data_IF_303586825069
#
_entry.id   IF_303586825069
#
_cell.length_a   1.000
_cell.length_b   1.000
_cell.length_c   1.000
_cell.angle_alpha   90.00
_cell.angle_beta   90.00
_cell.angle_gamma   90.00
#
_symmetry.space_group_name_H-M   'P 1'
#
loop_
_entity.id
_entity.type
_entity.pdbx_description
1 polymer ?
#
# COMPACT_ATOMS: atom_id res chain seq x y z
N UNK A 1 -11.36 17.97 -11.89
CA UNK A 1 -9.99 18.37 -13.19
C UNK A 1 -9.06 16.84 -13.70
N UNK A 2 -9.02 16.79 -15.07
CA UNK A 2 -7.89 16.07 -15.29
C UNK A 2 -6.75 16.92 -15.91
N UNK A 3 -5.48 15.85 -15.50
CA UNK A 3 -4.08 15.85 -16.32
C UNK A 3 -3.27 15.29 -16.35
N UNK A 4 -1.74 15.08 -17.09
CA UNK A 4 -1.25 14.62 -17.36
C UNK A 4 0.30 15.38 -16.41
N UNK A 5 0.34 14.50 -15.33
CA UNK A 5 1.47 15.11 -13.75
C UNK A 5 2.53 14.80 -14.64
N UNK A 6 3.56 14.81 -15.34
CA UNK A 6 4.62 13.85 -15.52
C UNK A 6 5.19 15.33 -16.25
N UNK A 7 4.22 16.59 -16.61
CA UNK A 7 4.94 18.00 -17.27
C UNK A 7 5.44 18.41 -15.66
N UNK A 8 4.98 18.07 -14.62
CA UNK A 8 5.05 19.41 -13.41
C UNK A 8 6.72 19.13 -13.10
N UNK A 9 7.21 17.28 -13.57
CA UNK A 9 8.44 17.44 -13.44
C UNK A 9 9.45 17.16 -14.41
N UNK A 10 9.21 18.05 -15.33
CA UNK A 10 9.79 17.77 -16.81
C UNK A 10 11.41 18.14 -16.70
N UNK A 11 11.80 19.43 -16.01
CA UNK A 11 12.91 20.37 -15.96
C UNK A 11 13.96 19.04 -15.16
N UNK A 12 13.41 18.07 -14.68
CA UNK A 12 14.11 16.91 -13.27
C UNK A 12 14.30 15.74 -14.48
N UNK A 13 14.43 15.44 -15.63
CA UNK A 13 14.40 14.56 -16.36
C UNK A 13 15.75 13.79 -16.28
N UNK A 14 15.63 12.34 -16.05
CA UNK A 14 16.51 11.55 -15.42
C UNK A 14 17.34 11.30 -13.89
N UNK A 15 16.49 12.59 -13.06
CA UNK A 15 16.73 12.33 -11.73
C UNK A 15 15.44 11.63 -11.16
N UNK A 16 14.59 10.74 -11.44
CA UNK A 16 13.85 9.80 -10.88
C UNK A 16 13.62 10.18 -9.13
N UNK A 17 14.05 10.53 -8.40
CA UNK A 17 13.67 10.80 -6.95
C UNK A 17 13.04 12.01 -6.73
N UNK A 18 13.69 12.63 -7.44
CA UNK A 18 12.85 14.28 -7.35
C UNK A 18 12.12 14.47 -8.36
N UNK A 19 12.02 13.61 -8.96
CA UNK A 19 10.79 13.80 -10.50
C UNK A 19 9.28 12.85 -9.01
N UNK A 20 9.75 11.80 -8.73
CA UNK A 20 9.11 10.68 -7.58
C UNK A 20 8.28 11.70 -6.94
N UNK A 21 9.16 12.55 -6.02
CA UNK A 21 8.75 13.89 -5.36
C UNK A 21 7.95 14.82 -5.39
N UNK A 22 8.55 15.36 -6.63
CA UNK A 22 6.97 16.30 -7.21
C UNK A 22 5.61 15.71 -7.21
N UNK A 23 5.72 14.53 -7.78
CA UNK A 23 4.44 13.99 -8.41
C UNK A 23 4.08 13.63 -7.12
N UNK A 24 4.65 12.87 -5.94
CA UNK A 24 3.73 12.72 -4.59
C UNK A 24 3.04 14.00 -3.97
N UNK A 25 3.77 14.90 -4.05
CA UNK A 25 3.38 16.06 -3.41
C UNK A 25 2.44 16.96 -4.08
N UNK A 26 2.64 16.95 -5.45
CA UNK A 26 1.67 17.74 -6.08
C UNK A 26 0.07 17.07 -6.30
N UNK A 27 0.20 15.40 -6.42
CA UNK A 27 -1.23 14.89 -5.90
C UNK A 27 -1.71 15.05 -4.91
N UNK A 28 -1.08 15.35 -3.76
CA UNK A 28 -1.37 15.05 -2.44
C UNK A 28 -2.32 16.34 -2.19
N UNK A 29 -1.85 17.36 -2.97
CA UNK A 29 -2.47 18.32 -2.40
C UNK A 29 -3.09 18.74 -3.78
N UNK A 30 -3.40 18.93 -4.62
CA UNK A 30 -4.45 18.98 -5.73
C UNK A 30 -5.71 17.61 -5.77
N UNK A 31 -5.36 16.58 -5.28
CA UNK A 31 -6.66 16.05 -4.74
C UNK A 31 -7.32 16.63 -3.86
N UNK A 32 -6.55 16.93 -2.88
CA UNK A 32 -7.23 18.15 -1.31
C UNK A 32 -7.83 18.98 -2.43
N UNK A 33 -7.30 19.56 -3.35
CA UNK A 33 -8.22 20.87 -4.07
C UNK A 33 -8.71 20.41 -5.02
N UNK A 34 -9.45 19.04 -5.13
CA UNK A 34 -10.62 19.07 -6.20
C UNK A 34 -10.19 18.15 -7.19
N UNK A 35 -8.34 17.85 -7.62
CA UNK A 35 -8.31 16.83 -8.54
C UNK A 35 -8.82 15.80 -8.94
N UNK A 36 -9.80 15.16 -9.63
CA UNK A 36 -10.75 13.66 -9.80
C UNK A 36 -9.79 13.36 -10.36
N UNK A 37 -8.69 13.43 -11.51
CA UNK A 37 -8.01 12.33 -12.30
C UNK A 37 -6.58 12.94 -12.85
N UNK A 38 -5.68 12.27 -12.29
CA UNK A 38 -4.45 12.26 -13.22
C UNK A 38 -3.98 10.58 -13.59
N UNK A 39 -2.99 11.07 -14.81
CA UNK A 39 -2.84 10.35 -15.72
C UNK A 39 -0.90 10.51 -15.10
N UNK A 40 -0.45 9.39 -14.29
CA UNK A 40 0.55 9.36 -13.73
C UNK A 40 1.66 7.87 -13.83
N UNK A 41 2.48 7.91 -13.77
CA UNK A 41 3.33 6.64 -13.41
C UNK A 41 3.35 5.81 -12.49
N UNK A 42 1.93 5.38 -12.08
CA UNK A 42 2.02 4.15 -10.42
C UNK A 42 3.03 3.61 -10.39
N UNK A 43 3.74 2.99 -10.92
CA UNK A 43 5.22 2.43 -10.38
C UNK A 43 6.22 2.95 -9.90
N UNK A 44 6.27 4.52 -10.16
CA UNK A 44 6.75 5.80 -9.62
C UNK A 44 6.23 6.63 -8.82
N UNK A 45 5.54 6.39 -7.58
CA UNK A 45 5.12 7.30 -6.95
C UNK A 45 5.74 6.93 -5.66
N UNK A 46 6.31 7.61 -4.82
CA UNK A 46 7.24 7.57 -3.59
C UNK A 46 5.68 7.69 -3.00
N UNK A 47 5.60 6.61 -1.23
CA UNK A 47 4.89 7.66 -0.54
C UNK A 47 5.30 8.67 0.66
N UNK A 48 4.50 9.93 0.36
CA UNK A 48 4.97 10.79 0.78
C UNK A 48 5.57 11.23 2.41
N UNK A 49 5.50 10.36 3.14
CA UNK A 49 5.73 10.48 4.63
C UNK A 49 7.75 9.75 4.50
N UNK A 50 7.86 8.94 3.11
CA UNK A 50 9.12 8.38 3.37
C UNK A 50 9.96 9.36 2.88
N UNK A 51 9.58 10.33 1.77
CA UNK A 51 10.26 11.26 1.63
C UNK A 51 11.19 12.05 2.18
N UNK A 52 12.69 12.22 2.59
CA UNK A 52 13.12 13.17 2.99
C UNK A 52 13.15 14.68 3.54
N UNK A 53 12.85 15.05 5.18
CA UNK A 53 12.11 16.21 5.12
C UNK A 53 12.62 17.49 4.21
N UNK A 54 14.08 17.70 3.71
CA UNK A 54 14.85 18.68 3.32
C UNK A 54 13.98 18.70 1.68
N UNK A 55 13.67 17.20 1.41
CA UNK A 55 13.24 17.37 -0.20
C UNK A 55 11.98 17.37 -0.65
N UNK A 56 11.26 17.11 0.61
CA UNK A 56 9.67 17.66 0.71
C UNK A 56 9.21 18.61 0.35
N UNK A 57 9.74 19.21 1.59
CA UNK A 57 9.55 20.88 1.79
C UNK A 57 10.26 21.07 0.76
N UNK A 58 11.39 21.28 0.28
CA UNK A 58 11.65 22.16 -1.26
C UNK A 58 10.62 22.49 -1.98
N UNK A 59 9.58 20.61 -2.15
CA UNK A 59 9.30 20.41 -3.39
C UNK A 59 7.67 20.84 -3.27
N UNK A 60 7.28 20.78 -1.91
CA UNK A 60 6.02 22.08 -1.24
C UNK A 60 6.29 23.42 -1.79
N UNK A 61 7.52 24.15 -1.11
CA UNK A 61 7.78 25.30 -1.59
C UNK A 61 7.61 25.24 -3.14
N UNK A 62 8.21 24.07 -3.80
CA UNK A 62 7.64 24.95 -5.41
C UNK A 62 6.33 24.88 -5.95
N UNK A 63 5.60 23.78 -5.48
CA UNK A 63 4.45 23.51 -5.96
C UNK A 63 3.57 24.17 -5.68
N UNK A 64 3.82 24.38 -4.44
CA UNK A 64 2.87 26.04 -3.52
C UNK A 64 3.09 27.22 -3.89
N UNK A 65 4.33 27.74 -4.67
CA UNK A 65 4.87 29.14 -4.91
C UNK A 65 4.75 30.12 -3.10
N UNK A 66 5.21 29.13 -2.25
CA UNK A 66 5.68 29.79 -1.08
C UNK A 66 6.57 30.60 -0.64
N UNK A 67 7.66 30.65 -1.06
CA UNK A 67 8.62 31.53 -1.77
C UNK A 67 9.21 31.87 -2.60
N UNK A 68 9.95 32.91 -2.54
CA UNK A 68 10.58 33.71 -4.01
C UNK A 68 11.93 32.76 -4.39
N UNK A 69 12.71 31.86 -3.53
CA UNK A 69 13.55 30.99 -3.66
C UNK A 69 13.23 29.80 -3.81
N UNK A 70 12.20 29.76 -3.99
CA UNK A 70 11.84 27.88 -3.90
C UNK A 70 12.76 27.34 -5.30
N UNK A 71 12.82 27.52 -5.96
CA UNK A 71 13.20 27.15 -7.51
C UNK A 71 14.53 26.98 -7.13
N UNK A 72 15.29 27.67 -6.92
CA UNK A 72 16.80 27.85 -6.66
C UNK A 72 16.97 27.33 -5.30
N UNK A 73 16.53 26.59 -4.72
CA UNK A 73 16.69 25.79 -3.34
C UNK A 73 16.06 24.31 -3.90
N UNK A 74 14.98 24.11 -4.44
CA UNK A 74 14.80 22.87 -4.75
C UNK A 74 16.15 22.40 -6.29
N UNK A 75 16.69 23.41 -7.14
CA UNK A 75 17.65 22.94 -7.66
C UNK A 75 19.22 22.43 -7.23
N UNK A 76 19.18 22.89 -6.36
CA UNK A 76 20.63 22.91 -4.55
C UNK A 76 20.44 21.61 -4.09
N UNK A 77 19.16 21.08 -4.03
CA UNK A 77 19.25 19.53 -3.79
C UNK A 77 18.44 18.79 -4.62
N UNK A 78 18.14 19.27 -5.83
CA UNK A 78 17.84 17.73 -6.42
C UNK A 78 19.72 18.05 -7.46
N UNK A 79 20.67 18.78 -7.58
CA UNK A 79 22.01 18.03 -7.41
C UNK A 79 22.62 17.02 -6.76
N UNK A 80 21.76 16.78 -5.16
CA UNK A 80 22.26 15.67 -4.35
C UNK A 80 21.95 14.26 -4.92
N UNK A 81 20.89 14.54 -5.91
CA UNK A 81 19.97 13.13 -6.44
C UNK A 81 20.69 13.14 -8.07
N UNK A 82 21.22 13.86 -8.64
CA UNK A 82 21.92 13.61 -10.06
C UNK A 82 22.45 12.54 -10.36
N UNK A 83 23.16 11.76 -9.02
CA UNK A 83 24.29 10.89 -9.32
C UNK A 83 23.85 9.16 -9.13
N UNK A 84 22.42 9.09 -8.61
CA UNK A 84 21.71 7.65 -8.09
C UNK A 84 21.14 6.85 -9.52
N UNK A 85 21.73 6.64 -10.44
CA UNK A 85 21.42 5.86 -11.96
C UNK A 85 21.69 4.25 -11.00
N UNK A 86 22.12 4.04 -9.78
CA UNK A 86 21.64 2.94 -8.71
C UNK A 86 20.41 3.50 -8.17
N UNK A 87 19.51 3.20 -8.04
CA UNK A 87 18.58 3.57 -6.46
C UNK A 87 19.96 2.35 -5.77
N UNK A 88 20.14 4.02 -4.90
CA UNK A 88 20.95 3.80 -3.67
C UNK A 88 20.10 2.65 -2.86
N UNK A 89 20.03 2.03 -3.01
CA UNK A 89 19.89 1.12 -1.88
C UNK A 89 19.90 1.73 -0.73
N UNK A 90 18.42 2.01 -0.05
CA UNK A 90 17.91 2.84 1.05
C UNK A 90 19.64 2.24 2.08
N UNK A 91 20.38 3.04 3.08
CA UNK A 91 21.26 2.47 3.78
C UNK A 91 19.94 1.99 5.01
N UNK A 92 18.99 2.06 5.13
CA UNK A 92 17.79 1.39 6.13
C UNK A 92 17.91 -0.11 4.93
N UNK A 93 17.76 -0.25 4.01
CA UNK A 93 17.23 -1.69 3.36
C UNK A 93 18.17 -2.75 4.21
N UNK A 94 19.26 -2.51 5.06
CA UNK A 94 20.21 -3.03 5.92
C UNK A 94 19.95 -3.02 7.48
N UNK A 95 19.47 -2.13 7.55
CA UNK A 95 18.93 -1.61 8.88
C UNK A 95 17.47 -2.32 9.26
N UNK A 96 16.60 -2.01 8.55
CA UNK A 96 15.23 -2.86 9.03
C UNK A 96 15.34 -3.74 9.10
N UNK A 97 16.49 -4.91 8.71
CA UNK A 97 16.41 -6.02 8.77
C UNK A 97 17.00 -6.28 10.58
N UNK A 98 17.83 -5.52 11.03
CA UNK A 98 17.79 -6.10 12.41
C UNK A 98 16.41 -5.51 13.40
N UNK A 99 15.61 -4.61 12.93
CA UNK A 99 14.08 -4.99 13.87
C UNK A 99 13.76 -5.76 14.80
N UNK A 100 13.41 -5.37 15.60
CA UNK A 100 12.32 -6.90 16.09
C UNK A 100 11.54 -6.84 14.73
N UNK A 101 10.75 -8.92 14.74
CA UNK A 101 10.37 -9.08 13.66
C UNK A 101 8.54 -8.58 13.39
N UNK A 102 7.67 -8.11 14.88
CA UNK A 102 6.69 -7.49 13.99
C UNK A 102 6.69 -6.33 13.70
N UNK A 103 7.94 -5.45 14.04
CA UNK A 103 8.51 -4.04 12.80
C UNK A 103 9.01 -4.19 11.49
N UNK A 104 9.74 -5.33 11.40
CA UNK A 104 10.42 -5.85 10.07
C UNK A 104 8.28 -6.29 9.25
N UNK A 105 7.80 -7.30 9.80
CA UNK A 105 6.35 -7.70 8.77
C UNK A 105 5.80 -6.36 8.83
N UNK A 106 5.54 -5.33 9.71
CA UNK A 106 4.95 -3.95 9.26
C UNK A 106 5.51 -3.32 8.42
N UNK A 107 6.44 -3.09 8.21
CA UNK A 107 7.62 -2.39 7.44
C UNK A 107 7.66 -3.34 6.38
N UNK A 108 7.55 -4.50 5.63
CA UNK A 108 7.38 -5.38 4.91
C UNK A 108 6.24 -4.94 4.51
N UNK A 109 5.07 -4.66 5.47
CA UNK A 109 3.85 -4.47 5.02
C UNK A 109 4.02 -3.27 4.15
N UNK A 110 3.80 -2.07 4.70
CA UNK A 110 4.05 -0.65 4.18
C UNK A 110 4.61 -0.42 3.37
N UNK A 111 5.96 -1.07 2.99
CA UNK A 111 6.63 -0.77 1.63
C UNK A 111 6.31 -2.30 0.21
N UNK A 112 5.38 -3.42 0.55
CA UNK A 112 5.07 -3.84 -0.17
C UNK A 112 6.20 -4.88 -0.64
N UNK A 113 6.90 -5.57 0.22
CA UNK A 113 8.52 -6.29 0.16
C UNK A 113 7.80 -8.12 0.04
N UNK A 114 8.20 -8.61 -0.71
CA UNK A 114 8.07 -10.20 -0.22
C UNK A 114 9.05 -11.00 -0.18
N UNK A 115 10.03 -10.12 0.00
CA UNK A 115 11.28 -11.53 -0.34
C UNK A 115 11.82 -12.02 0.69
N UNK A 116 11.45 -11.62 2.42
CA UNK A 116 12.17 -11.91 3.70
C UNK A 116 10.15 -12.86 4.48
N UNK A 117 9.45 -12.28 4.19
CA UNK A 117 8.00 -12.31 4.40
C UNK A 117 7.56 -13.59 5.24
N UNK A 118 8.61 -14.82 4.32
CA UNK A 118 8.72 -16.21 5.06
C UNK A 118 9.30 -16.54 6.66
N UNK A 119 10.68 -15.96 6.45
CA UNK A 119 11.42 -16.21 7.70
C UNK A 119 10.87 -15.44 8.45
N UNK A 120 10.20 -14.20 8.27
CA UNK A 120 9.73 -13.12 9.69
C UNK A 120 8.42 -13.96 9.72
N UNK A 121 7.72 -14.21 9.38
CA UNK A 121 6.45 -14.50 9.02
C UNK A 121 6.77 -16.05 10.52
N UNK A 122 7.45 -16.88 10.22
CA UNK A 122 7.93 -18.02 10.14
C UNK A 122 8.36 -17.14 12.19
N UNK A 123 9.26 -16.51 12.19
CA UNK A 123 9.64 -16.42 13.26
C UNK A 123 8.70 -15.62 14.63
N UNK A 124 7.62 -14.84 13.52
CA UNK A 124 7.16 -14.38 14.63
C UNK A 124 5.60 -15.89 15.56
N UNK A 125 5.33 -16.18 14.11
CA UNK A 125 4.75 -17.52 15.02
C UNK A 125 5.34 -18.20 15.65
N UNK A 126 6.95 -18.13 15.92
CA UNK A 126 7.27 -19.00 16.87
C UNK A 126 7.56 -18.65 18.34
N UNK A 127 7.30 -17.19 18.05
CA UNK A 127 7.30 -16.09 19.35
C UNK A 127 5.61 -16.11 19.59
N UNK A 128 4.74 -15.95 18.67
CA UNK A 128 3.66 -16.60 19.34
C UNK A 128 2.70 -17.20 20.03
N UNK A 129 1.80 -17.18 21.05
CA UNK A 129 0.99 -18.55 21.56
C UNK A 129 0.24 -18.69 20.49
N UNK A 130 -0.18 -18.28 19.70
CA UNK A 130 -0.71 -18.96 18.61
C UNK A 130 -0.94 -18.20 16.89
N UNK A 131 -0.50 -18.98 15.82
CA UNK A 131 -0.26 -18.16 14.98
C UNK A 131 -0.97 -17.09 14.64
N UNK A 132 -2.63 -17.15 14.79
CA UNK A 132 -3.80 -15.98 14.52
C UNK A 132 -3.19 -14.93 15.39
N UNK A 133 -2.52 -15.10 16.13
CA UNK A 133 -1.71 -13.66 17.04
C UNK A 133 -1.12 -12.74 15.98
N UNK A 134 -0.24 -13.66 15.13
CA UNK A 134 0.72 -12.68 14.00
C UNK A 134 -0.37 -12.19 12.92
N UNK A 135 -1.39 -12.65 12.87
CA UNK A 135 -2.38 -12.12 12.03
C UNK A 135 -3.06 -10.93 12.78
N UNK A 136 -3.59 -10.80 13.74
CA UNK A 136 -4.68 -10.09 14.46
C UNK A 136 -3.31 -8.71 15.28
N UNK A 137 -2.19 -9.08 15.42
CA UNK A 137 -1.13 -8.20 15.56
C UNK A 137 -0.47 -7.46 14.93
N UNK A 138 1.09 -8.03 15.12
CA UNK A 138 1.54 -7.10 13.66
C UNK A 138 1.32 -6.95 12.27
N UNK A 139 0.67 -8.17 11.27
CA UNK A 139 -0.16 -8.07 10.30
C UNK A 139 -0.75 -7.03 10.00
N UNK A 140 -1.65 -7.71 11.16
CA UNK A 140 -2.96 -6.20 11.34
C UNK A 140 -2.24 -4.75 11.41
N UNK A 141 -1.56 -4.65 12.59
CA UNK A 141 -0.78 -3.23 12.31
C UNK A 141 -0.55 -2.76 11.37
N UNK A 142 0.02 -3.40 10.47
CA UNK A 142 1.06 -2.87 9.36
C UNK A 142 -0.13 -2.80 8.48
N UNK A 143 -1.43 -3.35 8.28
CA UNK A 143 -2.59 -2.67 7.39
C UNK A 143 -3.28 -2.02 8.23
N UNK A 144 -3.39 -1.33 9.34
CA UNK A 144 -3.95 -0.31 9.49
C UNK A 144 -3.20 0.77 9.41
N UNK A 145 -1.69 0.87 9.23
CA UNK A 145 -0.71 2.06 9.18
C UNK A 145 -0.98 2.44 7.42
N UNK A 146 -0.94 0.90 6.82
CA UNK A 146 -1.56 1.47 5.17
C UNK A 146 -2.84 2.01 4.61
N UNK A 147 -4.02 1.53 5.99
CA UNK A 147 -5.25 2.30 5.70
C UNK A 147 -5.17 3.51 5.82
N UNK A 148 -4.30 4.19 7.11
CA UNK A 148 -4.52 5.26 7.10
C UNK A 148 -3.59 6.09 6.33
N UNK A 149 -2.48 5.65 5.68
CA UNK A 149 -1.77 6.23 4.40
C UNK A 149 -2.67 6.81 3.73
N UNK A 150 -3.42 5.75 3.09
CA UNK A 150 -4.34 5.39 1.91
C UNK A 150 -5.35 6.54 1.67
N UNK A 151 -6.11 6.66 3.54
CA UNK A 151 -7.21 7.32 3.23
C UNK A 151 -6.19 9.04 3.50
N UNK A 152 -5.37 9.02 3.96
CA UNK A 152 -4.81 10.81 4.13
C UNK A 152 -4.73 10.83 2.80
N UNK A 153 -4.62 10.00 1.45
CA UNK A 153 -4.26 9.93 0.38
C UNK A 153 -2.40 10.43 0.46
N UNK A 154 -1.81 9.62 0.93
CA UNK A 154 -0.36 9.50 1.35
C UNK A 154 0.16 8.63 0.49
N UNK A 155 -0.92 7.62 0.22
CA UNK A 155 -0.39 6.24 -0.26
C UNK A 155 -1.48 5.87 -1.49
N UNK A 156 -0.86 5.21 -2.42
CA UNK A 156 -2.23 5.24 -3.72
C UNK A 156 -2.17 3.56 -4.00
N UNK A 157 -3.12 3.72 -4.72
CA UNK A 157 -3.83 2.20 -5.01
C UNK A 157 -2.87 1.20 -5.24
N UNK A 158 -2.01 1.47 -6.13
CA UNK A 158 -1.35 0.49 -6.59
C UNK A 158 -0.19 -0.04 -5.34
N UNK A 159 0.20 0.96 -4.58
CA UNK A 159 1.20 0.62 -3.27
C UNK A 159 0.58 -0.42 -2.16
N UNK A 160 -0.87 -0.09 -2.06
CA UNK A 160 -1.85 -0.85 -1.29
C UNK A 160 -2.17 -2.46 -2.07
N UNK A 161 -1.97 -2.24 -2.73
CA UNK A 161 -2.44 -3.68 -3.93
C UNK A 161 -0.80 -4.75 -3.60
N UNK A 162 0.00 -4.34 -3.44
CA UNK A 162 1.41 -4.66 -2.87
C UNK A 162 1.38 -4.64 -1.69
N UNK A 163 1.01 -4.32 -1.07
CA UNK A 163 1.08 -4.33 0.53
C UNK A 163 0.35 -5.76 0.89
N UNK A 164 -1.22 -5.78 -0.14
CA UNK A 164 -2.23 -6.75 0.05
C UNK A 164 -1.65 -8.02 -0.29
N UNK A 165 -0.54 -8.47 -1.43
CA UNK A 165 0.35 -9.60 -1.68
C UNK A 165 0.65 -9.45 -0.83
N UNK A 166 1.76 -9.03 0.17
CA UNK A 166 2.89 -9.33 1.34
C UNK A 166 1.67 -10.01 2.47
N UNK A 167 0.72 -9.67 2.55
CA UNK A 167 -0.09 -9.88 3.22
C UNK A 167 -0.94 -11.20 3.14
N UNK A 168 -1.26 -11.35 1.90
CA UNK A 168 -1.71 -12.63 1.39
C UNK A 168 -0.29 -13.73 1.59
N UNK A 169 1.01 -13.41 1.35
CA UNK A 169 2.03 -14.35 1.25
C UNK A 169 2.20 -14.68 2.71
N UNK A 170 2.28 -13.92 3.98
CA UNK A 170 2.32 -14.59 5.19
C UNK A 170 1.40 -14.84 5.93
N UNK A 171 -0.01 -14.52 5.44
CA UNK A 171 -1.18 -15.59 6.00
C UNK A 171 -1.19 -16.94 5.46
N UNK A 172 -0.92 -16.93 4.32
CA UNK A 172 -0.94 -18.24 3.44
C UNK A 172 0.60 -19.36 3.77
N UNK A 173 1.46 -18.46 4.56
CA UNK A 173 2.46 -19.14 5.19
C UNK A 173 1.65 -19.77 6.72
N UNK A 174 0.87 -19.16 7.31
CA UNK A 174 0.55 -19.48 8.57
C UNK A 174 -0.47 -20.47 8.55
N UNK A 175 -1.27 -20.76 7.66
CA UNK A 175 -2.50 -21.38 7.43
C UNK A 175 -2.40 -22.65 7.33
N UNK A 176 -1.42 -23.51 7.12
CA UNK A 176 -1.32 -25.34 7.91
C UNK A 176 -0.91 -25.26 9.14
N UNK A 177 -0.22 -24.07 9.59
CA UNK A 177 -0.15 -24.19 11.34
C UNK A 177 -1.60 -23.79 11.95
N UNK A 178 -2.47 -22.92 11.87
CA UNK A 178 -3.39 -22.61 11.71
C UNK A 178 -4.55 -24.18 11.56
N UNK A 179 -4.44 -24.15 10.81
CA UNK A 179 -5.27 -25.79 10.31
C UNK A 179 -4.79 -27.09 11.14
N UNK A 180 -3.43 -27.12 11.74
CA UNK A 180 -2.93 -27.77 12.55
C UNK A 180 -3.42 -27.64 14.38
N UNK A 181 -3.78 -26.46 14.55
CA UNK A 181 -4.43 -25.85 15.95
C UNK A 181 -5.74 -26.29 16.00
N UNK A 182 -6.83 -26.07 14.57
CA UNK A 182 -8.27 -26.38 14.39
C UNK A 182 -8.44 -27.93 14.51
N UNK A 183 -7.89 -28.27 15.23
CA UNK A 183 -7.92 -30.03 15.81
C UNK A 183 -8.64 -29.44 17.07
N UNK A 184 -8.26 -28.01 17.77
CA UNK A 184 -8.33 -27.99 18.78
C UNK A 184 -9.92 -26.55 18.67
N UNK A 185 -10.45 -26.82 17.91
CA UNK A 185 -11.74 -25.95 18.35
C UNK A 185 -11.95 -24.62 17.81
N UNK A 186 -11.58 -23.50 17.32
CA UNK A 186 -11.55 -22.49 17.33
C UNK A 186 -10.77 -21.77 16.20
N UNK A 187 -11.84 -21.74 14.97
CA UNK A 187 -11.56 -20.66 13.87
C UNK A 187 -12.89 -20.24 13.51
N UNK A 188 -13.21 -18.98 14.31
CA UNK A 188 -14.02 -18.00 13.32
C UNK A 188 -13.65 -17.19 12.29
N UNK A 189 -14.06 -17.27 11.52
CA UNK A 189 -13.86 -15.83 10.55
C UNK A 189 -14.70 -15.06 10.83
N UNK A 190 -13.93 -13.57 10.40
CA UNK A 190 -14.14 -12.55 11.07
C UNK A 190 -15.86 -12.54 10.56
N UNK A 191 -16.18 -12.78 9.46
CA UNK A 191 -17.44 -13.45 8.58
C UNK A 191 -17.26 -14.05 7.67
N UNK A 192 -18.82 -14.49 7.22
CA UNK A 192 -18.53 -14.60 5.52
C UNK A 192 -19.33 -13.45 4.75
N UNK A 193 -18.79 -13.09 3.72
CA UNK A 193 -18.97 -12.04 3.09
C UNK A 193 -19.40 -12.54 1.40
N UNK A 194 -20.48 -12.22 0.83
CA UNK A 194 -20.79 -12.76 -0.18
C UNK A 194 -20.93 -11.32 -1.06
N UNK A 195 -20.12 -11.26 -2.36
CA UNK A 195 -20.35 -10.23 -3.03
C UNK A 195 -20.64 -10.26 -4.57
N UNK A 196 -21.04 -9.46 -5.15
CA UNK A 196 -21.72 -9.65 -6.52
C UNK A 196 -21.67 -8.33 -6.91
N UNK A 197 -21.44 -7.99 -8.21
CA UNK A 197 -22.34 -6.94 -9.44
C UNK A 197 -23.56 -6.90 -9.96
N UNK A 198 -24.58 -6.13 -9.46
CA UNK A 198 -26.10 -6.82 -10.05
C UNK A 198 -26.06 -7.04 -11.47
N UNK A 199 -27.32 -7.71 -12.14
CA UNK A 199 -27.93 -7.94 -13.35
C UNK A 199 -27.30 -6.21 -14.36
N UNK A 200 -26.53 -6.71 -15.52
CA UNK A 200 -26.22 -5.04 -15.86
C UNK A 200 -25.58 -4.42 -15.59
N UNK A 201 -24.48 -4.41 -14.51
CA UNK A 201 -23.27 -3.85 -14.24
C UNK A 201 -22.43 -4.77 -14.50
N UNK A 202 -21.19 -4.49 -14.94
CA UNK A 202 -20.04 -4.78 -15.23
C UNK A 202 -18.73 -4.73 -14.59
N UNK A 203 -18.81 -3.70 -13.56
CA UNK A 203 -18.09 -2.77 -13.23
C UNK A 203 -17.28 -3.08 -11.65
N UNK A 204 -16.39 -4.10 -12.03
CA UNK A 204 -15.90 -4.84 -10.51
C UNK A 204 -14.91 -4.75 -10.16
N UNK A 205 -14.33 -4.18 -10.55
CA UNK A 205 -12.49 -3.14 -10.08
C UNK A 205 -12.61 -3.22 -8.66
N UNK A 206 -13.74 -2.16 -7.99
CA UNK A 206 -14.12 -1.81 -6.82
C UNK A 206 -14.56 -3.11 -6.15
N UNK A 207 -15.48 -3.67 -6.72
CA UNK A 207 -15.66 -5.30 -6.10
C UNK A 207 -14.92 -5.97 -5.36
N UNK A 208 -13.73 -6.07 -6.61
CA UNK A 208 -12.31 -7.13 -6.21
C UNK A 208 -11.48 -6.75 -5.62
N UNK A 209 -10.87 -5.48 -5.77
CA UNK A 209 -9.65 -4.48 -4.61
C UNK A 209 -10.67 -4.78 -3.10
N UNK A 210 -11.86 -4.54 -2.30
CA UNK A 210 -12.64 -4.72 -1.47
C UNK A 210 -12.48 -5.97 -0.90
N UNK A 211 -13.04 -6.69 -1.80
CA UNK A 211 -12.88 -8.35 -1.67
C UNK A 211 -11.30 -9.19 -0.97
N UNK A 212 -10.47 -8.02 -1.94
CA UNK A 212 -8.96 -8.76 -1.53
C UNK A 212 -9.00 -7.93 -0.44
N UNK A 213 -9.08 -6.51 0.28
CA UNK A 213 -8.64 -6.07 2.07
C UNK A 213 -9.38 -6.99 2.38
N UNK A 214 -10.46 -7.37 2.25
CA UNK A 214 -11.48 -8.01 3.27
C UNK A 214 -11.11 -9.49 3.83
N UNK A 215 -10.17 -10.18 2.54
CA UNK A 215 -9.59 -11.55 2.72
C UNK A 215 -8.70 -11.72 3.02
N UNK A 216 -7.50 -10.05 3.23
CA UNK A 216 -6.26 -9.80 4.02
C UNK A 216 -7.14 -9.53 5.95
N UNK A 217 -8.48 -9.23 5.87
CA UNK A 217 -8.73 -9.23 7.11
C UNK A 217 -9.26 -10.28 7.98
N UNK A 218 -9.25 -11.32 7.37
CA UNK A 218 -9.43 -12.78 7.68
C UNK A 218 -11.24 -13.30 7.62
N UNK A 219 -12.01 -12.60 6.59
CA UNK A 219 -12.94 -12.55 6.21
C UNK A 219 -12.91 -13.47 5.26
N UNK A 220 -14.08 -14.56 5.11
CA UNK A 220 -14.44 -14.89 3.56
C UNK A 220 -14.89 -14.77 3.17
N UNK A 221 -14.88 -14.59 1.64
CA UNK A 221 -14.97 -14.16 0.80
C UNK A 221 -15.63 -14.97 -0.49
N UNK A 222 -17.31 -14.60 -0.66
CA UNK A 222 -17.99 -15.88 -1.43
C UNK A 222 -18.16 -14.31 -2.92
N UNK A 223 -17.69 -14.47 -3.87
CA UNK A 223 -17.41 -14.02 -5.12
C UNK A 223 -18.31 -14.71 -6.14
N UNK A 224 -19.83 -13.74 -6.63
CA UNK A 224 -20.31 -14.66 -7.47
C UNK A 224 -20.05 -13.77 -9.11
N UNK A 225 -19.00 -12.82 -8.83
CA UNK A 225 -18.56 -12.03 -10.06
C UNK A 225 -19.62 -11.22 -10.40
N UNK A 226 -19.55 -11.08 -12.11
CA UNK A 226 -20.62 -9.72 -12.66
C UNK A 226 -21.49 -10.01 -12.88
N UNK A 227 -22.80 -8.82 -13.09
CA UNK A 227 -24.23 -9.23 -13.69
C UNK A 227 -25.18 -10.17 -13.35
N UNK A 228 -25.13 -10.52 -12.30
CA UNK A 228 -25.48 -11.55 -11.51
C UNK A 228 -26.80 -11.04 -10.90
N UNK A 229 -27.84 -12.16 -11.33
CA UNK A 229 -29.81 -11.82 -10.90
C UNK A 229 -29.62 -11.71 -9.83
N UNK A 230 -30.75 -10.96 -9.42
CA UNK A 230 -30.92 -10.44 -7.92
C UNK A 230 -31.33 -11.77 -6.98
N UNK A 231 -32.25 -12.64 -7.95
CA UNK A 231 -32.53 -13.77 -7.53
C UNK A 231 -31.43 -14.70 -7.34
N UNK A 232 -30.54 -14.88 -8.22
CA UNK A 232 -29.34 -15.64 -7.35
C UNK A 232 -27.98 -15.42 -6.30
N UNK A 233 -28.28 -13.56 -5.88
CA UNK A 233 -28.19 -13.42 -4.98
C UNK A 233 -28.42 -13.38 -4.09
N UNK A 234 -29.79 -13.38 -4.11
CA UNK A 234 -30.87 -13.42 -2.82
C UNK A 234 -30.80 -15.20 -2.30
N UNK A 235 -30.35 -16.08 -3.45
CA UNK A 235 -30.77 -17.52 -2.75
C UNK A 235 -29.24 -17.80 -2.29
N UNK A 236 -28.16 -17.33 -2.31
CA UNK A 236 -26.64 -17.59 -1.98
C UNK A 236 -26.48 -17.03 -0.36
N UNK A 237 -27.38 -15.91 -0.29
CA UNK A 237 -27.36 -14.99 0.82
C UNK A 237 -27.84 -15.23 1.97
N UNK A 238 -29.26 -16.56 1.86
CA UNK A 238 -30.19 -17.03 2.68
C UNK A 238 -29.00 -18.51 2.98
#
# INVERSE_FOLDING_TARGET
ISGGVSNVSFSFRGNNPVREAIHAVFLYHAIQAGMDMGIVNAGQLAILDDLANELREAVEDVVLNRRDDSTERLLDIAGKYNNTGEVQEDPAAAEWRGWDVNARLSHALVKGITEFIDEDTEEARLAAERPLHVIEGALMDGMNVVGDLFGAGKMFLPQVVKSARVMKKAVAWLMPYIEAEKSEGDINSNGKILMATVKGDVHDIGKNIVGVVLQCNGYEIIDLGVMVPTETILQRAT
#
